data_IF_781977502988
#
_entry.id   IF_781977502988
#
_cell.length_a   1.000
_cell.length_b   1.000
_cell.length_c   1.000
_cell.angle_alpha   90.00
_cell.angle_beta   90.00
_cell.angle_gamma   90.00
#
_symmetry.space_group_name_H-M   'P 1'
#
loop_
_entity.id
_entity.type
_entity.pdbx_description
1 polymer ?
#
# COMPACT_ATOMS: atom_id res chain seq x y z
N UNK A 1 -6.47 -14.27 -10.78
CA UNK A 1 -7.12 -13.41 -11.39
C UNK A 1 -6.14 -12.39 -10.81
N UNK A 2 -5.64 -11.11 -11.48
CA UNK A 2 -4.82 -10.09 -11.52
C UNK A 2 -6.19 -8.65 -10.75
N UNK A 3 -6.18 -8.06 -10.20
CA UNK A 3 -6.77 -6.65 -9.63
C UNK A 3 -5.93 -5.73 -9.22
N UNK A 4 -6.82 -4.30 -10.33
CA UNK A 4 -6.23 -3.46 -10.25
C UNK A 4 -6.79 -2.28 -9.05
N UNK A 5 -6.01 -2.08 -8.48
CA UNK A 5 -6.53 -1.07 -6.84
C UNK A 5 -5.73 0.34 -6.98
N UNK A 6 -6.70 1.13 -6.91
CA UNK A 6 -6.70 2.60 -6.95
C UNK A 6 -6.85 3.41 -5.74
N UNK A 7 -6.17 4.00 -4.70
CA UNK A 7 -6.25 5.07 -3.62
C UNK A 7 -5.96 6.19 -3.91
N UNK A 8 -6.89 6.95 -3.02
CA UNK A 8 -6.66 8.23 -3.90
C UNK A 8 -6.49 9.06 -1.80
N UNK A 9 -5.66 10.16 -1.39
CA UNK A 9 -5.45 10.75 0.19
C UNK A 9 -6.81 12.01 -0.39
N UNK A 10 -6.70 11.78 0.44
CA UNK A 10 -7.73 12.83 1.34
C UNK A 10 -7.15 14.08 1.48
N UNK A 11 -7.62 15.57 1.63
CA UNK A 11 -6.73 16.74 1.22
C UNK A 11 -6.35 16.63 2.72
N UNK A 12 -5.25 16.92 2.95
CA UNK A 12 -4.53 17.29 4.29
C UNK A 12 -4.16 16.02 5.11
N UNK A 13 -4.18 15.09 4.09
CA UNK A 13 -3.99 13.47 4.63
C UNK A 13 -2.41 13.05 4.73
N UNK A 14 -1.54 13.55 4.83
CA UNK A 14 0.16 13.52 4.30
C UNK A 14 -0.01 12.78 5.49
N UNK A 15 0.23 13.41 6.73
CA UNK A 15 1.04 13.05 8.48
C UNK A 15 0.27 11.59 8.63
N UNK A 16 -0.75 11.34 8.21
CA UNK A 16 -1.80 10.41 8.47
C UNK A 16 -1.43 9.33 7.68
N UNK A 17 -0.78 9.56 6.52
CA UNK A 17 -0.04 8.45 5.48
C UNK A 17 1.22 8.00 5.72
N UNK A 18 1.90 9.26 6.36
CA UNK A 18 3.37 8.61 6.58
C UNK A 18 3.34 7.87 7.95
N UNK A 19 2.41 8.94 8.94
CA UNK A 19 2.26 7.77 10.43
C UNK A 19 1.60 6.25 9.90
N UNK A 20 0.98 5.82 8.94
CA UNK A 20 0.54 4.66 8.64
C UNK A 20 1.36 4.10 7.87
N UNK A 21 2.83 4.23 7.39
CA UNK A 21 3.64 3.80 5.94
C UNK A 21 3.97 2.53 6.19
N UNK A 22 4.86 2.68 7.99
CA UNK A 22 5.15 1.58 7.91
C UNK A 22 4.70 -0.10 8.17
N UNK A 23 3.36 0.29 8.64
CA UNK A 23 2.10 -0.73 8.88
C UNK A 23 2.05 -1.13 7.30
N UNK A 24 1.11 -0.31 6.32
CA UNK A 24 1.39 -0.49 4.77
C UNK A 24 2.30 -1.27 4.69
N UNK A 25 3.56 -0.79 4.81
CA UNK A 25 4.72 -1.69 3.55
C UNK A 25 5.12 -2.74 4.07
N UNK A 26 5.24 -3.22 5.31
CA UNK A 26 4.62 -4.46 6.02
C UNK A 26 4.09 -5.22 5.52
N UNK A 27 2.71 -4.86 5.34
CA UNK A 27 1.53 -5.68 4.63
C UNK A 27 1.38 -6.01 3.62
N UNK A 28 2.47 -5.18 2.34
CA UNK A 28 2.87 -4.98 1.28
C UNK A 28 3.69 -5.94 0.99
N UNK A 29 5.08 -5.85 1.72
CA UNK A 29 6.05 -7.54 1.88
C UNK A 29 5.62 -8.34 2.07
N UNK A 30 4.71 -8.85 2.84
CA UNK A 30 3.95 -10.33 3.13
C UNK A 30 3.06 -10.61 1.76
N UNK A 31 2.34 -9.66 1.01
CA UNK A 31 1.58 -10.01 -0.04
C UNK A 31 2.97 -10.18 -1.40
N UNK A 32 4.01 -9.55 -1.22
CA UNK A 32 4.99 -9.72 -2.26
C UNK A 32 5.85 -11.15 -2.01
N UNK A 33 6.46 -11.48 -0.66
CA UNK A 33 6.73 -12.91 -0.25
C UNK A 33 5.75 -14.17 -1.11
N UNK A 34 4.60 -13.84 -0.71
CA UNK A 34 3.24 -14.50 -1.48
C UNK A 34 3.23 -14.34 -2.76
N UNK A 35 3.65 -14.13 -3.27
CA UNK A 35 3.70 -13.68 -4.73
C UNK A 35 2.21 -12.96 -5.18
N UNK A 36 1.34 -12.28 -4.84
CA UNK A 36 0.30 -12.01 -4.74
C UNK A 36 0.36 -10.58 -5.29
N UNK A 37 1.62 -9.85 -5.56
CA UNK A 37 1.69 -8.56 -5.80
C UNK A 37 2.82 -8.65 -7.35
N UNK A 38 2.32 -7.83 -8.05
CA UNK A 38 2.55 -7.51 -9.05
C UNK A 38 3.41 -6.73 -9.24
N UNK A 39 2.63 -5.48 -8.67
CA UNK A 39 3.51 -4.39 -8.37
C UNK A 39 2.47 -3.24 -7.12
N UNK A 40 3.36 -2.55 -6.49
CA UNK A 40 2.91 -1.78 -6.01
C UNK A 40 3.59 -0.78 -5.05
N UNK A 41 2.84 0.73 -4.66
CA UNK A 41 3.70 1.91 -4.53
C UNK A 41 2.88 2.34 -3.56
N UNK A 42 4.00 3.29 -2.71
CA UNK A 42 2.97 4.17 -1.78
C UNK A 42 3.26 5.45 -2.64
#
# INVERSE_FOLDING_TARGET
MWYFIHARDKPGSLERRLAARPAHAARLQALQDEGRILTAGP
#
